data_IF_317294416295
#
_entry.id   IF_317294416295
#
_cell.length_a   1.000
_cell.length_b   1.000
_cell.length_c   1.000
_cell.angle_alpha   90.00
_cell.angle_beta   90.00
_cell.angle_gamma   90.00
#
_symmetry.space_group_name_H-M   'P 1'
#
loop_
_entity.id
_entity.type
_entity.pdbx_description
1 polymer ?
#
# COMPACT_ATOMS: atom_id res chain seq x y z
N UNK A 1 18.92 -8.86 18.03
CA UNK A 1 18.86 -8.08 17.35
C UNK A 1 18.37 -8.78 15.98
N UNK A 2 16.60 -8.58 15.94
CA UNK A 2 15.37 -9.32 15.58
C UNK A 2 15.97 -9.56 14.32
N UNK A 3 15.88 -10.42 13.29
CA UNK A 3 15.82 -10.39 11.84
C UNK A 3 14.78 -9.71 11.41
N UNK A 4 14.83 -8.60 10.91
CA UNK A 4 13.55 -8.01 10.00
C UNK A 4 13.22 -9.49 8.68
N UNK A 5 12.47 -9.86 9.10
CA UNK A 5 12.20 -10.89 8.26
C UNK A 5 11.49 -9.76 7.04
N UNK A 6 11.78 -9.22 5.84
CA UNK A 6 10.95 -9.07 4.92
C UNK A 6 9.80 -9.95 3.94
N UNK A 7 10.08 -11.43 4.55
CA UNK A 7 8.76 -11.99 3.87
C UNK A 7 7.34 -11.65 4.70
N UNK A 8 6.99 -10.64 5.32
CA UNK A 8 5.95 -10.39 5.91
C UNK A 8 4.87 -8.94 5.47
N UNK A 9 6.06 -8.30 4.77
CA UNK A 9 5.18 -6.51 3.91
C UNK A 9 4.48 -7.27 2.65
N UNK A 10 3.31 -6.71 2.88
CA UNK A 10 2.23 -7.13 1.48
C UNK A 10 2.46 -6.70 0.39
N UNK A 11 2.55 -7.11 -0.77
CA UNK A 11 3.32 -6.78 -2.16
C UNK A 11 1.97 -5.48 -2.30
N UNK A 12 2.50 -5.05 -3.20
CA UNK A 12 1.38 -3.64 -3.99
C UNK A 12 0.13 -4.30 -4.80
N UNK A 13 0.27 -5.66 -5.16
CA UNK A 13 -0.44 -6.31 -5.77
C UNK A 13 -1.83 -6.79 -4.47
N UNK A 14 -1.21 -7.11 -3.74
CA UNK A 14 -2.07 -7.66 -2.60
C UNK A 14 -2.66 -6.98 -1.70
N UNK A 15 -2.48 -4.98 -1.62
CA UNK A 15 -3.30 -4.43 -1.65
C UNK A 15 -3.85 -3.46 -2.30
N UNK A 16 -3.80 -4.10 -3.66
CA UNK A 16 -4.34 -3.58 -4.77
C UNK A 16 -5.70 -4.62 -4.87
N UNK A 17 -5.45 -5.91 -4.65
CA UNK A 17 -6.93 -6.93 -4.44
C UNK A 17 -7.58 -7.02 -2.99
N UNK A 18 -7.39 -6.12 -2.35
CA UNK A 18 -8.11 -5.87 -0.91
C UNK A 18 -8.65 -4.83 -1.19
N UNK A 19 -8.14 -3.71 -2.02
CA UNK A 19 -9.32 -2.29 -2.19
C UNK A 19 -9.79 -2.14 -2.95
N UNK A 20 -9.23 -3.23 -4.51
CA UNK A 20 -10.38 -3.12 -5.79
C UNK A 20 -10.60 -2.06 -6.00
N UNK A 21 -9.80 -0.79 -6.02
CA UNK A 21 -9.81 0.31 -6.59
C UNK A 21 -8.64 0.67 -6.87
N UNK A 22 -7.99 1.93 -6.75
CA UNK A 22 -6.98 2.73 -7.92
C UNK A 22 -5.78 3.06 -6.35
N UNK A 23 -4.82 2.33 -6.77
CA UNK A 23 -3.33 2.94 -5.94
C UNK A 23 -2.34 3.38 -7.13
N UNK A 24 -1.89 3.95 -6.61
CA UNK A 24 -0.93 5.40 -7.16
C UNK A 24 0.13 5.46 -6.14
N UNK A 25 1.32 5.18 -7.23
CA UNK A 25 2.66 5.13 -6.19
C UNK A 25 3.46 6.42 -6.64
N UNK A 26 3.58 7.28 -5.22
CA UNK A 26 4.49 8.02 -5.15
C UNK A 26 5.66 7.67 -4.03
N UNK A 27 6.92 8.58 -4.73
CA UNK A 27 8.27 8.27 -3.89
C UNK A 27 8.34 7.97 -2.74
N UNK A 28 7.74 8.69 -1.34
CA UNK A 28 7.30 7.92 -0.35
C UNK A 28 6.35 7.13 0.08
N UNK A 29 5.35 7.05 -0.51
CA UNK A 29 3.94 6.94 -0.37
C UNK A 29 2.67 5.93 -1.85
N UNK A 30 2.25 4.94 -0.94
CA UNK A 30 1.28 4.78 -2.00
C UNK A 30 -0.18 5.72 -1.65
N UNK A 31 -0.95 6.03 -2.21
CA UNK A 31 -2.02 6.21 -2.35
C UNK A 31 -3.14 5.46 -2.74
N UNK A 32 -3.94 5.15 -1.68
CA UNK A 32 -5.46 4.15 -1.97
C UNK A 32 -6.24 5.39 -2.22
N UNK A 33 -7.05 5.49 -3.42
CA UNK A 33 -8.19 6.44 -3.65
C UNK A 33 -9.15 5.51 -4.23
N UNK A 34 -10.98 5.72 -3.84
CA UNK A 34 -11.97 5.20 -4.08
C UNK A 34 -11.60 3.67 -3.70
N UNK A 35 -12.83 3.09 -4.56
CA UNK A 35 -12.75 1.92 -3.84
C UNK A 35 -13.22 1.18 -2.63
N UNK A 36 -12.99 -0.10 -2.03
CA UNK A 36 -13.08 -0.32 -0.58
C UNK A 36 -12.25 -0.12 0.17
N UNK A 37 -11.70 1.52 0.64
CA UNK A 37 -11.45 1.69 1.49
C UNK A 37 -11.23 1.19 2.97
N UNK A 38 -12.97 0.84 3.43
CA UNK A 38 -12.13 0.51 4.61
C UNK A 38 -11.70 -0.79 4.87
N UNK A 39 -12.05 -1.35 3.58
CA UNK A 39 -11.47 -3.04 3.71
C UNK A 39 -9.59 -3.14 3.51
N UNK A 40 -9.83 -2.33 2.99
CA UNK A 40 -7.83 -1.90 3.11
C UNK A 40 -7.68 -1.54 4.46
N UNK A 41 -8.46 -0.53 5.06
CA UNK A 41 -7.97 0.10 6.31
C UNK A 41 -7.99 -1.24 7.81
N UNK A 42 -9.00 -2.07 7.34
CA UNK A 42 -9.40 -3.16 8.39
C UNK A 42 -7.70 -4.13 7.90
N UNK A 43 -7.84 -3.78 6.75
CA UNK A 43 -6.01 -5.02 6.46
C UNK A 43 -5.04 -4.72 6.88
N UNK A 44 -4.58 -3.31 6.76
CA UNK A 44 -3.31 -2.20 7.02
C UNK A 44 -3.74 -2.94 8.69
N UNK A 45 -4.66 -2.78 9.28
CA UNK A 45 -4.88 -2.52 10.98
C UNK A 45 -4.88 -4.12 11.50
N UNK A 46 -5.04 -4.92 10.71
CA UNK A 46 -4.80 -6.49 10.95
C UNK A 46 -3.36 -7.13 10.70
N UNK A 47 -2.66 -6.73 9.84
CA UNK A 47 -0.83 -6.87 9.92
C UNK A 47 -0.33 -5.64 10.18
N UNK A 48 -0.52 -4.58 11.00
CA UNK A 48 0.15 -4.15 11.51
C UNK A 48 1.03 -2.93 10.84
N UNK A 49 0.45 -2.12 9.85
CA UNK A 49 0.85 -1.66 8.86
C UNK A 49 0.72 -0.22 9.29
N UNK A 50 1.32 0.98 8.91
CA UNK A 50 0.86 2.05 9.74
C UNK A 50 0.39 2.36 7.88
N UNK A 51 -0.68 3.74 8.37
CA UNK A 51 -1.45 4.73 7.31
C UNK A 51 -1.83 5.84 7.74
N UNK A 52 -2.20 6.96 6.96
CA UNK A 52 -2.63 7.79 7.37
C UNK A 52 -4.55 8.37 6.75
N UNK A 53 -5.14 8.71 6.84
CA UNK A 53 -6.38 9.39 6.11
C UNK A 53 -5.62 10.24 5.58
N UNK A 54 -5.82 10.67 4.47
CA UNK A 54 -5.85 12.10 3.86
C UNK A 54 -7.26 12.52 3.06
N UNK A 55 -6.85 14.03 2.99
CA UNK A 55 -8.50 14.60 2.00
C UNK A 55 -9.61 14.41 3.14
N UNK A 56 -9.94 14.91 4.20
CA UNK A 56 -11.50 14.51 4.91
C UNK A 56 -11.83 13.03 4.87
N UNK A 57 -10.79 12.01 4.52
CA UNK A 57 -11.07 10.73 5.01
C UNK A 57 -11.54 9.98 3.45
N UNK A 58 -11.17 10.52 2.33
CA UNK A 58 -11.44 9.85 1.21
C UNK A 58 -9.90 9.42 0.68
N UNK A 59 -8.89 9.46 1.30
CA UNK A 59 -7.89 8.39 0.67
C UNK A 59 -7.15 8.06 2.03
N UNK A 60 -6.34 6.94 1.72
CA UNK A 60 -5.40 6.13 2.84
C UNK A 60 -3.45 6.52 1.80
N UNK A 61 -3.25 6.93 2.42
CA UNK A 61 -1.92 6.66 2.37
C UNK A 61 -0.91 5.62 3.21
N UNK A 62 0.08 4.99 2.88
CA UNK A 62 0.79 3.75 3.25
C UNK A 62 1.91 4.32 2.74
N UNK A 63 2.97 4.14 3.29
CA UNK A 63 4.66 4.88 3.11
C UNK A 63 5.44 3.37 2.77
N UNK A 64 5.97 3.46 1.79
CA UNK A 64 6.29 3.16 0.70
C UNK A 64 6.82 1.61 0.98
N UNK A 65 7.70 1.73 2.06
CA UNK A 65 9.06 0.92 3.19
C UNK A 65 8.20 0.23 3.55
N UNK A 66 6.90 -0.13 3.48
CA UNK A 66 6.46 -1.25 4.75
C UNK A 66 5.25 -2.19 3.47
N UNK A 67 5.79 -1.84 2.29
CA UNK A 67 4.87 -2.60 1.09
C UNK A 67 6.00 -2.89 0.06
N UNK A 68 5.75 -4.14 0.08
CA UNK A 68 6.55 -4.60 -1.14
C UNK A 68 6.18 -4.57 -2.67
N UNK A 69 7.20 -3.48 -3.46
CA UNK A 69 6.85 -3.48 -4.46
C UNK A 69 8.00 -4.62 -5.42
N UNK A 70 6.88 -5.41 -6.33
CA UNK A 70 7.81 -6.29 -6.97
C UNK A 70 8.29 -5.75 -7.72
N UNK A 71 9.74 -5.95 -8.58
CA UNK A 71 10.43 -4.98 -10.05
C UNK A 71 10.35 -5.03 -10.97
N UNK A 72 9.20 -6.13 -11.66
CA UNK A 72 8.55 -6.02 -12.58
C UNK A 72 7.71 -4.27 -13.12
N UNK A 73 6.64 -3.61 -12.04
CA UNK A 73 6.10 -2.40 -12.10
C UNK A 73 7.18 -1.31 -12.30
N UNK A 74 7.96 -1.32 -11.75
CA UNK A 74 8.93 0.03 -12.17
C UNK A 74 9.39 0.11 -13.57
N UNK A 75 9.48 -1.01 -14.56
CA UNK A 75 9.50 -0.52 -15.78
C UNK A 75 8.79 -0.23 -17.13
N UNK A 76 7.24 -0.33 -16.20
CA UNK A 76 6.25 0.25 -17.33
C UNK A 76 6.12 1.31 -17.44
N UNK A 77 6.43 2.30 -16.13
CA UNK A 77 5.69 3.89 -16.45
C UNK A 77 7.10 4.89 -17.08
N UNK A 78 7.94 3.77 -17.59
CA UNK A 78 9.39 5.01 -17.88
C UNK A 78 9.44 4.86 -19.61
N UNK A 79 8.63 5.02 -20.54
CA UNK A 79 8.59 4.81 -21.92
C UNK A 79 7.25 6.10 -21.99
#
# INVERSE_FOLDING_TARGET
>A
MTKINKEQEPSLNTLNRVLNGTLDIRNEYIIAYEGELPRLAVYLIQHDIPFEFSTKGRQIKIPIENVHIESNEIENNIT
#
